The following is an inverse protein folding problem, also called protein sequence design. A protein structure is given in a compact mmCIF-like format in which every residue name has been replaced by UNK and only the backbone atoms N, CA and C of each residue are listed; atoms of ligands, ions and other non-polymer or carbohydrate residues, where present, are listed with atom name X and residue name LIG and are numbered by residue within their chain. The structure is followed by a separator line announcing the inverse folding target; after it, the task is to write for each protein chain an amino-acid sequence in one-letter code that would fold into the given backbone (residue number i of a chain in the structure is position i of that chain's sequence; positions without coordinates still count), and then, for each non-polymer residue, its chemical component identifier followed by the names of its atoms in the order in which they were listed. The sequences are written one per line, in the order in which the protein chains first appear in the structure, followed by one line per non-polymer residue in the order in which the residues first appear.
data_IF_561823104824
#
_entry.id   IF_561823104824
#
_cell.length_a   1.000
_cell.length_b   1.000
_cell.length_c   1.000
_cell.angle_alpha   90.00
_cell.angle_beta   90.00
_cell.angle_gamma   90.00
#
_symmetry.space_group_name_H-M   'P 1'
#
loop_
_entity.id
_entity.type
_entity.pdbx_description
1 polymer ?
#
# COMPACT_ATOMS: atom_id res chain seq x y z
N UNK A 1 4.86 2.52 39.46
CA UNK A 1 5.00 2.24 38.26
C UNK A 1 4.58 1.10 38.04
N UNK A 2 3.36 1.55 37.16
CA UNK A 2 2.46 0.46 36.48
C UNK A 2 2.93 0.06 34.91
N UNK A 3 3.52 -0.84 34.10
CA UNK A 3 3.52 -1.11 33.22
C UNK A 3 2.67 -0.96 32.13
N UNK A 4 2.98 -0.04 30.94
CA UNK A 4 2.16 0.19 29.75
C UNK A 4 1.78 -1.11 29.50
N UNK A 5 1.15 -2.23 28.93
CA UNK A 5 0.74 -3.22 28.13
C UNK A 5 0.07 -2.35 26.97
N UNK A 6 1.57 -2.41 26.11
CA UNK A 6 0.75 -2.18 24.19
C UNK A 6 -0.11 -3.43 24.54
N UNK A 7 -1.56 -3.33 24.20
CA UNK A 7 -2.23 -4.65 23.52
C UNK A 7 -1.90 -4.26 21.80
N UNK A 8 -0.59 -5.31 21.50
CA UNK A 8 -0.23 -5.50 20.26
C UNK A 8 -1.86 -6.31 19.78
N UNK A 9 -2.29 -6.11 18.97
CA UNK A 9 -3.69 -6.77 18.21
C UNK A 9 -2.82 -7.23 16.93
N UNK A 10 -1.77 -8.20 17.12
CA UNK A 10 -1.22 -9.28 16.59
C UNK A 10 -2.43 -10.46 15.72
N UNK A 11 -2.89 -10.67 14.28
CA UNK A 11 -3.32 -12.00 14.44
C UNK A 11 -2.23 -12.54 13.70
N UNK A 12 -2.39 -13.92 13.98
CA UNK A 12 -1.48 -15.01 13.26
C UNK A 12 -1.18 -14.33 11.81
N UNK A 13 -0.05 -14.56 11.38
CA UNK A 13 0.27 -14.04 10.14
C UNK A 13 0.25 -15.89 9.33
N UNK A 14 -0.27 -15.72 8.59
CA UNK A 14 -0.81 -17.30 7.98
C UNK A 14 1.07 -17.66 6.84
N UNK A 15 1.29 -18.44 7.12
CA UNK A 15 2.76 -19.29 6.44
C UNK A 15 2.04 -19.88 5.28
N UNK A 16 2.40 -18.52 3.79
CA UNK A 16 2.39 -19.24 2.70
C UNK A 16 3.24 -20.42 2.10
N UNK A 17 2.71 -21.25 1.64
CA UNK A 17 3.67 -21.94 0.55
C UNK A 17 5.17 -21.30 0.04
N UNK A 18 6.21 -21.77 0.06
CA UNK A 18 7.12 -21.05 -0.28
C UNK A 18 6.92 -20.71 -1.82
N UNK A 19 6.32 -19.62 -1.98
CA UNK A 19 6.56 -18.85 -3.75
C UNK A 19 7.77 -19.78 -4.27
N UNK A 20 7.37 -19.86 -5.61
CA UNK A 20 9.16 -20.33 -6.53
C UNK A 20 9.61 -19.51 -6.60
N UNK A 21 11.30 -19.70 -5.84
CA UNK A 21 12.25 -18.70 -5.90
C UNK A 21 12.66 -18.92 -7.66
N UNK A 22 11.40 -17.73 -8.02
CA UNK A 22 12.26 -16.88 -9.28
C UNK A 22 13.68 -16.35 -9.03
N UNK A 23 14.71 -17.10 -9.52
CA UNK A 23 16.08 -16.50 -8.89
C UNK A 23 16.27 -15.10 -9.69
N UNK A 24 16.45 -13.76 -9.19
CA UNK A 24 16.38 -12.67 -9.81
C UNK A 24 17.97 -13.07 -10.91
N UNK A 25 17.56 -12.44 -12.00
CA UNK A 25 19.00 -12.23 -13.28
C UNK A 25 20.43 -12.29 -12.28
N UNK A 26 21.39 -13.57 -12.51
CA UNK A 26 22.65 -13.44 -11.83
C UNK A 26 23.36 -11.96 -12.52
N UNK A 27 24.01 -11.38 -11.58
CA UNK A 27 24.77 -10.31 -12.01
C UNK A 27 25.57 -9.93 -10.72
N UNK A 28 27.16 -10.38 -11.07
CA UNK A 28 27.85 -9.70 -9.57
C UNK A 28 29.06 -8.52 -10.50
N UNK A 29 28.54 -7.42 -9.79
CA UNK A 29 28.97 -5.84 -9.64
C UNK A 29 28.42 -4.84 -10.42
N UNK A 30 29.29 -4.19 -10.43
CA UNK A 30 28.34 -2.34 -10.91
C UNK A 30 27.60 -2.70 -12.59
N UNK A 31 26.70 -2.33 -12.36
CA UNK A 31 25.49 -2.24 -13.70
C UNK A 31 25.62 -1.16 -14.60
N UNK A 32 26.27 -1.00 -15.78
CA UNK A 32 26.07 0.27 -16.16
C UNK A 32 25.43 0.45 -17.59
N UNK A 33 25.03 -0.70 -18.34
CA UNK A 33 24.27 -0.61 -19.78
C UNK A 33 22.80 -1.10 -19.65
N UNK A 34 22.17 -0.17 -19.89
CA UNK A 34 20.87 0.05 -20.06
C UNK A 34 20.06 -1.14 -20.45
N UNK A 35 21.05 -2.01 -21.53
CA UNK A 35 20.13 -2.76 -22.07
C UNK A 35 20.15 -4.70 -21.65
N UNK A 36 20.83 -4.65 -20.34
CA UNK A 36 21.22 -5.60 -19.64
C UNK A 36 19.94 -5.76 -19.20
N UNK A 37 19.62 -7.25 -19.26
CA UNK A 37 18.42 -8.16 -18.86
C UNK A 37 17.91 -7.86 -17.42
N UNK A 38 18.65 -7.77 -16.43
CA UNK A 38 18.10 -7.12 -14.90
C UNK A 38 17.47 -5.73 -14.87
N UNK A 39 18.06 -5.27 -15.38
CA UNK A 39 17.53 -3.00 -16.56
C UNK A 39 16.38 -3.69 -16.62
N UNK A 40 16.08 -4.17 -17.67
CA UNK A 40 15.00 -4.82 -18.30
C UNK A 40 13.87 -4.94 -17.44
N UNK A 41 14.23 -6.33 -16.31
CA UNK A 41 13.36 -6.85 -15.64
C UNK A 41 12.72 -5.75 -14.42
N UNK A 42 13.57 -4.41 -14.10
CA UNK A 42 13.61 -3.63 -13.13
C UNK A 42 12.31 -2.61 -14.00
N UNK A 43 12.54 -2.13 -15.06
CA UNK A 43 11.53 -1.48 -15.87
C UNK A 43 10.21 -2.04 -16.41
N UNK A 44 10.06 -3.58 -16.69
CA UNK A 44 8.84 -4.15 -16.53
C UNK A 44 7.70 -3.96 -14.85
N UNK A 45 9.48 -4.31 -13.74
CA UNK A 45 8.68 -4.41 -12.38
C UNK A 45 7.35 -2.82 -12.63
N UNK A 46 8.71 -1.62 -12.92
CA UNK A 46 7.77 -0.80 -13.05
C UNK A 46 6.27 -0.46 -13.79
N UNK A 47 6.39 -1.06 -15.03
CA UNK A 47 5.29 -0.41 -15.81
C UNK A 47 4.27 -1.54 -15.87
N UNK A 48 4.63 -2.98 -15.76
CA UNK A 48 3.82 -4.05 -15.85
C UNK A 48 2.98 -4.25 -14.52
N UNK A 49 1.63 -4.18 -14.08
CA UNK A 49 1.01 -4.22 -12.84
C UNK A 49 0.86 -6.24 -12.71
N UNK A 50 0.62 -6.82 -14.10
CA UNK A 50 0.47 -8.59 -14.53
C UNK A 50 1.98 -8.98 -14.15
N UNK A 51 3.05 -8.32 -14.41
CA UNK A 51 4.74 -8.53 -14.24
C UNK A 51 4.84 -8.47 -12.45
N UNK A 52 4.56 -6.93 -12.00
CA UNK A 52 4.55 -7.18 -10.61
C UNK A 52 4.01 -8.49 -9.97
N UNK A 53 2.88 -8.87 -10.16
CA UNK A 53 1.76 -9.83 -9.39
C UNK A 53 2.47 -11.47 -10.00
N UNK A 54 3.23 -11.55 -10.93
CA UNK A 54 3.75 -12.69 -11.56
C UNK A 54 4.81 -13.41 -10.74
N UNK A 55 5.59 -11.77 -10.63
CA UNK A 55 7.16 -11.54 -9.63
C UNK A 55 6.85 -11.66 -8.03
N UNK A 56 5.69 -11.25 -7.82
CA UNK A 56 5.49 -11.13 -6.23
C UNK A 56 6.38 -9.82 -5.65
N UNK A 57 6.78 -8.75 -7.06
CA UNK A 57 8.15 -7.90 -6.41
C UNK A 57 7.26 -6.39 -7.05
N UNK A 58 7.67 -5.20 -6.37
CA UNK A 58 7.62 -3.71 -6.57
C UNK A 58 9.00 -3.45 -6.58
N UNK A 59 8.83 -2.20 -7.23
CA UNK A 59 10.19 -1.04 -7.47
C UNK A 59 9.64 -0.05 -6.61
N UNK A 60 10.34 0.28 -5.41
CA UNK A 60 10.38 1.85 -4.97
C UNK A 60 11.64 2.46 -5.15
N UNK A 61 11.19 3.70 -5.66
CA UNK A 61 12.62 4.89 -6.00
C UNK A 61 12.36 5.80 -4.68
N UNK A 62 14.13 5.82 -4.34
CA UNK A 62 14.63 6.63 -3.47
C UNK A 62 14.57 6.24 -2.14
N UNK A 63 15.88 6.26 -1.38
CA UNK A 63 16.13 5.70 0.04
C UNK A 63 15.37 6.37 1.00
N UNK A 64 15.10 7.72 1.02
CA UNK A 64 13.98 8.04 2.35
C UNK A 64 12.84 6.90 2.34
N UNK A 65 11.77 6.84 1.74
CA UNK A 65 10.94 5.63 1.31
C UNK A 65 11.31 4.39 1.52
N UNK A 66 12.32 3.62 1.13
CA UNK A 66 12.87 2.41 1.05
C UNK A 66 13.26 2.20 2.35
N UNK A 67 13.82 3.32 3.23
CA UNK A 67 14.39 3.07 4.48
C UNK A 67 12.93 3.20 5.66
N UNK A 68 11.94 3.97 4.86
CA UNK A 68 10.70 3.77 5.81
C UNK A 68 10.13 2.50 6.05
N UNK A 69 10.15 1.58 4.84
CA UNK A 69 9.46 0.55 4.47
C UNK A 69 10.25 -0.65 5.75
N UNK A 70 11.54 -0.10 5.60
CA UNK A 70 12.40 -1.40 6.61
C UNK A 70 12.23 -1.28 7.88
N UNK A 71 12.17 -0.14 7.76
CA UNK A 71 12.37 0.74 9.40
C UNK A 71 10.99 -0.32 10.37
N UNK A 72 9.82 0.16 9.98
CA UNK A 72 8.53 -1.04 9.84
C UNK A 72 8.69 -2.36 10.22
N UNK A 73 9.20 -2.95 9.27
CA UNK A 73 9.44 -4.21 9.04
C UNK A 73 10.61 -5.17 10.05
N UNK A 74 11.66 -4.16 10.17
CA UNK A 74 12.23 -4.52 11.69
C UNK A 74 11.57 -5.01 12.76
N UNK A 75 10.71 -4.72 13.20
CA UNK A 75 9.79 -4.82 14.16
C UNK A 75 9.40 -5.99 13.63
N UNK A 76 8.84 -6.64 12.92
CA UNK A 76 8.36 -8.10 11.93
C UNK A 76 9.37 -9.10 11.79
N UNK A 77 10.82 -9.05 11.96
CA UNK A 77 11.51 -10.25 11.66
C UNK A 77 11.59 -10.34 10.08
N UNK A 78 11.49 -9.81 9.55
CA UNK A 78 11.82 -10.28 7.72
C UNK A 78 12.12 -9.25 6.60
N UNK A 79 13.19 -9.26 6.16
CA UNK A 79 13.72 -8.93 4.79
C UNK A 79 13.71 -8.73 3.65
N UNK A 80 12.09 -7.64 3.68
CA UNK A 80 12.00 -7.38 2.15
C UNK A 80 12.50 -7.29 0.79
N UNK A 81 13.71 -6.64 1.48
CA UNK A 81 14.28 -6.17 -0.16
C UNK A 81 14.75 -7.03 -0.45
N UNK A 82 14.87 -7.34 -1.75
CA UNK A 82 15.51 -8.37 -2.58
C UNK A 82 16.99 -7.85 -3.34
N UNK A 83 16.25 -6.82 -3.64
CA UNK A 83 17.94 -6.36 -4.35
C UNK A 83 17.80 -4.40 -4.03
N UNK A 84 18.76 -3.75 -3.83
CA UNK A 84 18.93 -2.48 -3.52
C UNK A 84 20.13 -1.86 -4.91
N UNK A 85 19.38 -1.03 -5.65
CA UNK A 85 20.24 -0.16 -6.66
C UNK A 85 21.31 0.90 -5.44
N UNK A 86 22.14 0.68 -5.88
CA UNK A 86 23.02 1.99 -5.24
C UNK A 86 23.05 3.22 -6.92
N UNK A 87 23.16 4.67 -6.74
CA UNK A 87 23.84 5.28 -7.63
C UNK A 87 25.97 5.02 -7.56
N UNK A 88 26.53 4.85 -8.48
CA UNK A 88 28.02 4.92 -8.30
C UNK A 88 28.74 6.02 -7.80
N UNK A 89 29.51 5.40 -6.39
CA UNK A 89 29.83 6.46 -6.05
C UNK A 89 28.66 6.85 -4.53
N UNK A 90 27.73 6.42 -4.77
CA UNK A 90 27.00 6.89 -3.34
C UNK A 90 27.33 5.56 -2.64
N UNK A 91 27.46 6.09 -1.07
CA UNK A 91 27.68 4.94 0.33
C UNK A 91 26.24 4.43 0.60
N UNK A 92 27.09 2.64 0.43
CA UNK A 92 25.94 2.06 1.58
C UNK A 92 24.72 2.16 3.06
N UNK A 93 23.89 2.24 2.64
CA UNK A 93 23.10 2.71 3.95
C UNK A 93 22.92 1.79 5.33
N UNK A 94 23.06 2.29 6.17
CA UNK A 94 23.80 1.67 7.64
C UNK A 94 22.57 0.54 7.77
N UNK A 95 21.58 0.58 7.52
CA UNK A 95 20.61 -0.72 7.57
C UNK A 95 20.56 -1.90 6.32
N UNK A 96 21.46 -1.69 5.60
CA UNK A 96 21.48 -2.40 4.35
C UNK A 96 22.85 -3.46 4.73
N UNK A 97 23.79 -2.60 5.43
CA UNK A 97 25.41 -3.29 5.65
C UNK A 97 25.13 -5.30 6.12
N UNK A 98 24.56 -4.80 6.80
CA UNK A 98 24.28 -6.39 7.36
C UNK A 98 23.32 -7.49 7.15
N UNK A 99 22.04 -6.50 5.75
CA UNK A 99 21.32 -7.48 5.37
C UNK A 99 21.56 -8.03 4.45
N UNK A 100 20.70 -9.26 4.32
CA UNK A 100 20.58 -10.45 3.04
C UNK A 100 20.62 -9.72 1.91
N UNK A 101 20.02 -8.60 1.61
CA UNK A 101 19.67 -7.69 0.91
C UNK A 101 20.82 -7.66 -0.29
N UNK A 102 20.77 -8.08 -1.56
CA UNK A 102 21.60 -7.98 -2.43
C UNK A 102 22.09 -6.50 -2.99
N UNK A 103 23.11 -6.28 -2.97
CA UNK A 103 23.52 -4.71 -3.35
C UNK A 103 24.14 -4.50 -4.24
N UNK A 104 23.58 -3.45 -5.48
CA UNK A 104 23.96 -3.06 -6.46
C UNK A 104 24.03 -2.23 -6.92
N UNK A 105 25.67 -1.41 -7.64
CA UNK A 105 26.00 -0.39 -8.07
C UNK A 105 25.52 -0.56 -9.18
N UNK A 106 25.07 0.87 -9.56
CA UNK A 106 24.61 1.27 -11.36
C UNK A 106 24.68 3.02 -11.66
N UNK A 107 25.18 2.57 -12.37
CA UNK A 107 25.41 4.30 -13.72
C UNK A 107 24.63 5.32 -13.50
N UNK A 108 24.32 6.34 -13.87
CA UNK A 108 23.40 7.59 -13.77
C UNK A 108 22.24 7.38 -14.84
N UNK A 109 22.98 6.16 -15.79
CA UNK A 109 22.13 6.18 -16.91
C UNK A 109 20.61 5.10 -16.69
N UNK A 110 21.46 3.64 -16.11
CA UNK A 110 20.76 3.20 -15.69
C UNK A 110 19.75 3.24 -14.54
N UNK A 111 20.20 4.30 -13.38
CA UNK A 111 18.90 5.20 -12.18
C UNK A 111 18.09 6.02 -12.81
N UNK A 112 18.22 6.52 -13.96
CA UNK A 112 17.08 7.22 -14.77
C UNK A 112 16.27 6.33 -15.30
N UNK A 113 17.18 5.26 -16.24
CA UNK A 113 16.05 4.31 -16.75
C UNK A 113 15.11 3.66 -16.13
N UNK A 114 15.96 3.06 -14.79
CA UNK A 114 15.18 2.57 -13.67
C UNK A 114 13.74 3.06 -12.77
N UNK A 115 14.53 4.15 -12.37
CA UNK A 115 13.54 4.91 -11.69
C UNK A 115 12.45 5.94 -12.66
N UNK A 116 12.66 5.77 -13.92
CA UNK A 116 11.41 6.75 -14.61
C UNK A 116 11.65 8.40 -14.42
N UNK A 117 12.12 8.84 -13.56
CA UNK A 117 12.55 10.09 -13.21
C UNK A 117 13.42 10.81 -14.37
N UNK A 118 13.09 11.91 -14.83
CA UNK A 118 14.15 12.88 -15.76
C UNK A 118 15.45 13.04 -15.13
N UNK A 119 15.35 13.62 -13.80
CA UNK A 119 16.70 13.68 -13.02
C UNK A 119 16.85 12.72 -12.05
N UNK A 120 18.50 12.45 -13.02
CA UNK A 120 19.12 11.42 -11.18
C UNK A 120 19.75 11.58 -10.58
N UNK A 121 20.05 12.94 -10.40
CA UNK A 121 20.98 13.18 -9.20
C UNK A 121 19.99 13.77 -8.42
N UNK A 122 18.93 13.12 -7.92
CA UNK A 122 18.02 13.15 -7.13
C UNK A 122 17.73 11.72 -6.52
N UNK A 123 17.88 10.99 -7.09
CA UNK A 123 17.68 9.53 -6.90
C UNK A 123 19.14 8.64 -6.31
N UNK A 124 19.69 8.68 -5.17
CA UNK A 124 20.79 7.22 -4.60
C UNK A 124 20.20 6.18 -4.34
N UNK A 125 19.15 5.59 -4.34
CA UNK A 125 18.68 4.69 -4.39
C UNK A 125 17.15 4.16 -4.88
N UNK A 126 17.37 2.94 -5.65
CA UNK A 126 16.11 1.98 -6.17
C UNK A 126 16.36 0.61 -5.17
N UNK A 127 14.81 0.28 -4.36
CA UNK A 127 14.89 -1.17 -4.00
C UNK A 127 13.64 -2.25 -4.86
N UNK A 128 14.23 -3.24 -5.08
CA UNK A 128 13.38 -4.09 -5.49
C UNK A 128 12.58 -4.81 -4.41
N UNK A 129 11.49 -4.39 -3.86
CA UNK A 129 10.77 -5.13 -2.77
C UNK A 129 9.78 -6.32 -3.00
N UNK A 130 9.66 -6.96 -2.25
CA UNK A 130 8.92 -8.29 -2.09
C UNK A 130 7.55 -7.48 -1.63
N UNK A 131 6.31 -8.22 -2.47
CA UNK A 131 5.12 -8.48 -1.92
C UNK A 131 5.25 -8.68 -0.21
N UNK A 132 4.73 -7.84 0.36
CA UNK A 132 4.03 -7.98 1.79
C UNK A 132 3.30 -9.09 2.08
N UNK A 133 3.32 -10.63 2.80
CA UNK A 133 2.51 -11.30 2.94
C UNK A 133 1.42 -10.43 3.40
N UNK A 134 1.38 -9.66 3.98
CA UNK A 134 -0.78 -8.89 4.40
C UNK A 134 -1.04 -8.50 2.95
N UNK A 135 -0.79 -8.87 2.11
CA UNK A 135 -1.18 -8.42 0.34
C UNK A 135 -1.80 -9.92 0.07
N UNK A 136 -3.34 -10.11 -0.17
CA UNK A 136 -3.79 -10.68 -1.21
C UNK A 136 -4.52 -10.34 -2.55
N UNK A 137 -4.58 -11.27 -3.22
CA UNK A 137 -5.43 -11.49 -4.49
C UNK A 137 -6.03 -12.61 -4.49
N UNK A 138 -7.19 -12.30 -4.51
CA UNK A 138 -8.52 -13.69 -4.53
C UNK A 138 -8.25 -14.05 -5.79
N UNK A 139 -8.53 -12.67 -6.63
CA UNK A 139 -9.08 -13.08 -7.93
C UNK A 139 -7.81 -13.97 -8.57
N UNK A 140 -6.88 -14.64 -8.17
CA UNK A 140 -5.79 -15.15 -8.80
C UNK A 140 -5.36 -16.57 -8.02
N UNK A 141 -6.22 -16.92 -6.35
CA UNK A 141 -6.09 -17.71 -5.34
C UNK A 141 -6.68 -18.73 -6.14
N UNK A 142 -6.37 -19.93 -5.63
CA UNK A 142 -7.20 -21.08 -6.33
C UNK A 142 -8.19 -21.26 -4.91
N UNK A 143 -10.00 -21.94 -5.26
CA UNK A 143 -10.47 -21.88 -4.75
C UNK A 143 -10.06 -22.19 -3.34
N UNK A 144 -10.41 -21.99 -1.90
CA UNK A 144 -10.61 -21.78 -0.54
C UNK A 144 -9.64 -20.79 -0.05
N UNK A 145 -9.39 -19.62 -0.66
CA UNK A 145 -8.71 -18.59 0.25
C UNK A 145 -10.04 -17.77 0.82
N UNK A 146 -9.87 -18.15 1.81
CA UNK A 146 -10.99 -17.17 2.96
C UNK A 146 -10.29 -16.25 2.94
N UNK A 147 -11.00 -14.93 2.88
CA UNK A 147 -10.15 -13.74 3.55
C UNK A 147 -10.32 -13.50 4.95
N UNK A 148 -10.95 -14.42 5.97
CA UNK A 148 -10.44 -14.49 7.32
C UNK A 148 -9.35 -14.65 7.47
N UNK A 149 -8.46 -15.27 6.58
CA UNK A 149 -7.01 -15.28 7.14
C UNK A 149 -6.07 -14.41 7.04
N UNK A 150 -6.80 -13.41 6.16
CA UNK A 150 -6.24 -11.87 6.07
C UNK A 150 -6.82 -10.87 7.10
N UNK A 151 -8.40 -11.06 7.73
CA UNK A 151 -8.87 -10.01 8.07
C UNK A 151 -9.22 -10.68 9.57
N UNK A 152 -8.83 -11.33 10.51
CA UNK A 152 -9.35 -12.15 11.78
C UNK A 152 -10.09 -12.04 12.50
N UNK A 153 -10.10 -10.58 12.74
CA UNK A 153 -10.89 -9.73 14.02
C UNK A 153 -11.06 -8.38 13.37
N UNK A 154 -11.77 -7.79 11.94
CA UNK A 154 -11.72 -6.83 11.53
C UNK A 154 -12.75 -5.76 12.59
N UNK A 155 -12.72 -4.63 12.83
CA UNK A 155 -13.14 -3.51 13.49
C UNK A 155 -13.81 -2.56 12.16
N UNK A 156 -12.57 -2.34 11.15
CA UNK A 156 -12.89 -0.84 10.15
C UNK A 156 -11.87 -1.40 8.86
N UNK A 157 -12.23 -1.51 7.87
CA UNK A 157 -12.15 -2.04 6.82
C UNK A 157 -12.30 -1.29 5.26
N UNK A 158 -11.39 -0.19 4.83
CA UNK A 158 -11.92 0.70 3.90
C UNK A 158 -12.21 -0.38 2.42
N UNK A 159 -13.00 -0.26 2.25
CA UNK A 159 -13.39 -0.97 0.24
C UNK A 159 -13.36 0.45 -0.32
N UNK A 160 -12.76 0.26 -1.44
CA UNK A 160 -12.14 0.63 -2.89
C UNK A 160 -12.87 0.38 -3.93
N UNK A 161 -13.82 1.44 -4.72
CA UNK A 161 -14.58 0.56 -5.83
C UNK A 161 -14.27 1.63 -6.96
N UNK A 162 -13.74 0.80 -8.03
CA UNK A 162 -12.79 1.19 -8.90
C UNK A 162 -12.02 2.53 -9.23
N UNK A 163 -11.41 2.76 -8.19
CA UNK A 163 -10.00 4.02 -7.91
C UNK A 163 -9.49 3.79 -9.17
N UNK A 164 -9.48 4.56 -10.07
CA UNK A 164 -8.49 4.43 -10.85
C UNK A 164 -6.55 5.17 -10.98
N UNK A 165 -7.01 6.57 -9.99
CA UNK A 165 -6.16 7.13 -10.09
C UNK A 165 -5.14 6.78 -9.08
N UNK A 166 -3.70 6.32 -9.17
CA UNK A 166 -3.13 5.49 -8.30
C UNK A 166 -2.34 6.73 -7.55
N UNK A 167 -2.36 8.11 -7.32
CA UNK A 167 -2.16 9.20 -6.21
C UNK A 167 -3.13 8.91 -5.55
N UNK A 168 -4.48 8.99 -5.29
CA UNK A 168 -5.83 9.03 -4.98
C UNK A 168 -5.57 7.69 -4.19
N UNK A 169 -5.38 6.58 -4.84
CA UNK A 169 -5.25 5.40 -4.24
C UNK A 169 -4.23 5.36 -3.12
N UNK A 170 -3.24 5.98 -3.28
CA UNK A 170 -2.02 6.03 -2.22
C UNK A 170 -2.35 6.79 -0.95
N UNK A 171 -2.67 8.03 -1.64
CA UNK A 171 -3.47 8.67 -0.41
C UNK A 171 -4.21 8.20 0.56
N UNK A 172 -5.21 7.88 0.01
CA UNK A 172 -6.36 6.82 0.85
C UNK A 172 -5.72 5.45 1.52
N UNK A 173 -4.41 4.93 1.34
CA UNK A 173 -4.10 4.03 1.77
C UNK A 173 -3.42 4.21 2.81
N UNK A 174 -2.71 5.75 2.60
CA UNK A 174 -1.87 6.50 3.98
C UNK A 174 -2.94 6.73 5.01
N UNK A 175 -4.33 7.26 4.54
CA UNK A 175 -5.04 7.96 5.73
C UNK A 175 -5.41 6.12 6.33
N UNK A 176 -5.95 5.61 5.94
CA UNK A 176 -6.18 4.14 6.35
C UNK A 176 -5.28 4.03 7.08
N UNK A 177 -4.07 4.06 7.16
CA UNK A 177 -3.17 3.38 8.06
C UNK A 177 -2.62 4.67 9.10
N UNK A 178 -3.21 6.09 8.82
CA UNK A 178 -2.73 7.09 10.13
C UNK A 178 -4.48 7.01 10.84
N UNK A 179 -5.52 6.27 10.59
CA UNK A 179 -6.84 6.29 11.06
C UNK A 179 -6.61 4.74 12.04
N UNK A 180 -5.48 3.90 12.03
CA UNK A 180 -5.52 3.03 12.72
C UNK A 180 -6.64 1.67 11.89
N UNK A 181 -7.37 1.64 10.39
CA UNK A 181 -8.04 0.67 10.39
C UNK A 181 -7.21 -0.76 9.97
N UNK A 182 -8.31 -1.68 10.03
CA UNK A 182 -7.53 -3.02 10.15
C UNK A 182 -7.12 -3.81 8.69
N UNK A 183 -7.36 -3.07 7.52
CA UNK A 183 -6.92 -2.82 6.15
C UNK A 183 -7.73 -2.81 4.83
N UNK A 184 -7.60 -2.65 4.18
CA UNK A 184 -8.27 -1.95 2.42
C UNK A 184 -8.75 -3.53 1.87
N UNK A 185 -9.90 -3.48 1.38
CA UNK A 185 -10.44 -4.03 0.47
C UNK A 185 -10.43 -3.28 -0.92
N UNK A 186 -9.99 -4.02 -1.59
CA UNK A 186 -9.79 -3.53 -3.63
C UNK A 186 -11.07 -4.03 -4.33
N UNK A 187 -12.08 -3.71 -4.54
CA UNK A 187 -12.78 -4.21 -5.66
C UNK A 187 -12.77 -3.73 -6.58
N UNK A 188 -13.22 -4.80 -8.23
CA UNK A 188 -12.51 -4.41 -9.46
C UNK A 188 -12.36 -3.53 -10.12
N UNK A 189 -11.22 -2.87 -10.76
CA UNK A 189 -11.08 -1.81 -11.72
C UNK A 189 -10.35 -0.59 -10.53
N UNK A 190 -10.17 -0.65 -9.34
CA UNK A 190 -8.92 -0.80 -8.81
C UNK A 190 -7.85 -0.39 -9.68
N UNK A 191 -7.34 0.52 -9.34
CA UNK A 191 -5.58 0.58 -9.91
C UNK A 191 -4.70 0.01 -9.24
N UNK A 192 -3.20 -0.38 -9.43
CA UNK A 192 -2.31 -1.65 -8.82
C UNK A 192 -1.79 -0.66 -7.62
N UNK A 193 -2.08 -0.90 -6.34
CA UNK A 193 -1.73 -0.50 -5.34
C UNK A 193 -0.14 -0.63 -4.91
N UNK A 194 0.91 -1.45 -5.59
CA UNK A 194 1.91 -1.56 -6.02
C UNK A 194 2.79 -0.56 -7.13
N UNK A 195 1.76 0.12 -7.88
CA UNK A 195 2.17 1.40 -9.15
C UNK A 195 3.06 2.27 -8.10
N UNK A 196 4.04 2.64 -9.16
CA UNK A 196 5.03 3.71 -8.53
C UNK A 196 4.46 5.33 -8.14
N UNK A 197 3.14 5.21 -8.49
CA UNK A 197 2.62 6.76 -8.40
C UNK A 197 2.20 6.49 -7.00
N UNK A 198 1.42 5.59 -6.54
CA UNK A 198 0.67 4.53 -5.64
C UNK A 198 1.74 4.77 -4.48
N UNK A 199 2.69 3.80 -4.52
CA UNK A 199 3.74 3.42 -3.68
C UNK A 199 4.22 5.12 -3.16
N UNK A 200 4.77 6.29 -3.84
CA UNK A 200 4.85 7.34 -3.51
C UNK A 200 4.02 8.31 -2.94
N UNK A 201 2.47 7.86 -3.23
CA UNK A 201 1.75 8.71 -2.59
C UNK A 201 1.30 8.21 -1.48
N UNK A 202 1.47 7.13 -0.95
CA UNK A 202 0.90 6.18 0.27
C UNK A 202 2.27 5.87 1.27
N UNK A 203 3.24 6.26 1.06
CA UNK A 203 4.73 6.63 1.64
C UNK A 203 4.87 5.35 2.81
N UNK A 204 5.19 3.99 2.01
CA UNK A 204 5.13 3.00 2.54
C UNK A 204 4.01 2.32 3.50
N UNK A 205 2.83 2.85 3.01
CA UNK A 205 1.15 2.21 3.38
C UNK A 205 0.81 1.06 3.12
N UNK A 206 1.24 0.87 1.61
CA UNK A 206 1.08 -0.60 0.72
C UNK A 206 1.59 -1.41 1.32
N UNK A 207 2.55 -1.88 2.20
CA UNK A 207 3.58 -2.69 2.47
C UNK A 207 3.41 -2.98 4.27
N UNK A 208 2.69 -2.05 4.89
CA UNK A 208 2.51 -2.36 6.05
C UNK A 208 0.44 -2.72 6.75
N UNK A 209 -0.38 -2.06 5.37
CA UNK A 209 -1.46 -2.65 5.45
C UNK A 209 -1.83 -3.67 5.13
N UNK A 210 -3.02 -4.43 5.37
CA UNK A 210 -3.61 -5.38 5.05
C UNK A 210 -4.42 -5.14 4.09
N UNK A 211 -4.12 -5.65 2.52
CA UNK A 211 -4.59 -5.50 1.46
C UNK A 211 -5.06 -6.72 0.50
N UNK A 212 -6.26 -6.67 0.47
CA UNK A 212 -7.14 -7.65 -0.04
C UNK A 212 -7.71 -7.57 -1.42
N UNK A 213 -7.61 -7.71 -2.58
CA UNK A 213 -7.95 -8.10 -3.98
C UNK A 213 -9.15 -8.68 -3.73
N UNK A 214 -10.54 -8.32 -4.72
CA UNK A 214 -11.32 -9.38 -4.72
C UNK A 214 -12.82 -8.60 -5.19
N UNK A 215 -13.50 -9.53 -5.40
CA UNK A 215 -15.05 -9.28 -6.28
C UNK A 215 -16.08 -8.80 -4.85
N UNK A 216 -17.31 -8.88 -5.66
CA UNK A 216 -18.38 -8.15 -4.34
C UNK A 216 -18.48 -9.62 -3.43
N UNK A 217 -18.75 -10.63 -4.11
CA UNK A 217 -19.09 -11.86 -3.37
C UNK A 217 -18.21 -12.03 -1.89
N UNK A 218 -16.73 -12.04 -2.23
CA UNK A 218 -15.68 -11.86 -1.20
C UNK A 218 -16.27 -11.21 0.05
N UNK A 219 -16.67 -9.89 -0.55
CA UNK A 219 -17.06 -8.65 0.17
C UNK A 219 -17.94 -9.14 0.98
N UNK A 220 -19.11 -9.55 0.25
CA UNK A 220 -20.39 -9.91 0.89
C UNK A 220 -20.39 -10.69 1.88
N UNK A 221 -19.30 -12.07 1.84
CA UNK A 221 -18.78 -12.73 2.29
C UNK A 221 -18.29 -12.64 4.13
N UNK A 222 -17.45 -11.71 3.42
CA UNK A 222 -16.64 -10.82 4.53
C UNK A 222 -17.22 -10.08 5.35
N UNK A 223 -18.04 -9.19 5.03
CA UNK A 223 -19.13 -8.51 6.03
C UNK A 223 -20.28 -9.24 6.36
N UNK A 224 -21.03 -10.35 6.08
CA UNK A 224 -22.08 -10.96 6.86
C UNK A 224 -21.30 -12.08 7.89
N UNK A 225 -19.74 -12.78 7.76
CA UNK A 225 -19.42 -13.22 8.56
C UNK A 225 -18.88 -12.42 10.22
N UNK A 226 -18.74 -11.22 9.56
CA UNK A 226 -17.99 -10.26 11.20
C UNK A 226 -19.08 -9.27 11.67
N UNK A 227 -20.31 -9.26 10.53
CA UNK A 227 -21.24 -8.38 10.95
C UNK A 227 -21.23 -7.17 11.19
N UNK A 228 -20.44 -7.01 9.71
CA UNK A 228 -20.06 -5.69 9.80
C UNK A 228 -21.14 -4.66 8.73
N UNK A 229 -21.41 -3.57 9.19
CA UNK A 229 -22.21 -2.06 8.98
C UNK A 229 -21.33 -1.62 7.40
N UNK A 230 -21.82 -1.59 6.40
CA UNK A 230 -21.63 -0.98 5.36
C UNK A 230 -22.20 0.78 5.38
N UNK A 231 -20.90 1.21 4.93
CA UNK A 231 -21.15 3.04 4.90
C UNK A 231 -20.94 3.52 3.48
N UNK A 232 -21.39 3.94 2.32
CA UNK A 232 -20.87 4.50 1.20
C UNK A 232 -21.17 6.12 1.17
N UNK A 233 -19.64 6.35 0.20
CA UNK A 233 -19.54 7.88 0.25
C UNK A 233 -19.86 7.89 -1.24
N UNK A 234 -20.61 8.22 -2.04
CA UNK A 234 -20.18 8.71 -3.41
C UNK A 234 -19.93 10.05 -3.56
N UNK A 235 -18.95 10.35 -4.65
CA UNK A 235 -18.34 12.00 -5.05
C UNK A 235 -19.30 12.52 -5.18
N UNK A 236 -20.31 12.40 -6.38
CA UNK A 236 -20.90 13.15 -7.41
C UNK A 236 -22.51 13.85 -6.22
N UNK A 237 -22.17 15.08 -6.18
CA UNK A 237 -23.05 15.91 -5.92
C UNK A 237 -24.13 15.72 -6.72
N UNK A 238 -25.01 14.47 -6.46
CA UNK A 238 -26.58 14.58 -7.06
C UNK A 238 -27.72 15.45 -6.63
N UNK A 239 -27.92 16.13 -7.90
CA UNK A 239 -28.35 16.81 -7.95
C UNK A 239 -30.09 17.36 -7.25
N UNK A 240 -30.43 16.21 -6.70
CA UNK A 240 -31.49 15.55 -5.70
C UNK A 240 -31.49 16.04 -4.38
N UNK A 241 -31.80 16.71 -3.75
CA UNK A 241 -31.97 17.20 -2.14
C UNK A 241 -30.82 16.56 -1.39
N UNK A 242 -29.62 17.05 -1.66
CA UNK A 242 -28.60 16.18 -0.59
C UNK A 242 -28.50 17.11 0.27
N UNK A 243 -28.82 16.90 1.67
CA UNK A 243 -28.70 16.84 3.04
C UNK A 243 -26.99 17.15 2.88
N UNK A 244 -26.39 18.31 3.10
CA UNK A 244 -25.17 18.77 2.84
C UNK A 244 -24.17 17.96 3.73
N UNK A 245 -22.89 18.09 3.45
CA UNK A 245 -21.99 16.87 4.07
C UNK A 245 -22.28 16.69 5.71
N UNK A 246 -22.66 16.08 5.83
CA UNK A 246 -23.27 16.09 7.57
C UNK A 246 -21.93 16.16 8.15
N UNK A 247 -21.74 17.19 8.61
CA UNK A 247 -20.68 17.36 9.71
C UNK A 247 -20.68 16.22 10.81
N UNK A 248 -19.24 15.25 10.66
CA UNK A 248 -19.10 14.36 11.69
C UNK A 248 -19.14 14.91 13.02
N UNK A 249 -20.32 14.24 13.42
CA UNK A 249 -20.34 14.63 15.24
C UNK A 249 -19.20 14.81 16.01
N UNK A 250 -19.54 15.87 17.18
CA UNK A 250 -18.04 15.38 18.23
C UNK A 250 -17.91 14.26 18.40
N UNK A 251 -18.71 13.58 18.90
CA UNK A 251 -18.47 11.94 19.09
C UNK A 251 -18.20 11.29 18.08
N UNK A 252 -18.40 11.08 16.60
CA UNK A 252 -17.78 10.04 15.87
C UNK A 252 -16.38 10.43 15.60
N UNK A 253 -16.09 11.75 15.58
CA UNK A 253 -14.52 12.05 15.33
C UNK A 253 -13.99 12.18 16.53
N UNK A 254 -14.54 12.62 17.86
CA UNK A 254 -13.57 12.03 19.29
C UNK A 254 -13.74 10.52 19.11
N UNK A 255 -14.55 9.31 18.52
CA UNK A 255 -14.03 8.15 18.70
C UNK A 255 -13.49 7.85 17.54
N UNK A 256 -12.97 8.45 16.59
CA UNK A 256 -11.56 8.59 16.00
C UNK A 256 -10.37 8.75 16.83
N UNK A 257 -10.62 9.87 17.32
CA UNK A 257 -9.52 10.04 18.48
C UNK A 257 -8.95 9.11 19.62
N UNK A 258 -10.03 8.95 20.10
CA UNK A 258 -9.67 8.08 21.01
C UNK A 258 -8.61 6.85 21.28
N UNK A 259 -8.60 6.91 20.08
CA UNK A 259 -7.35 5.74 20.06
C UNK A 259 -5.92 6.35 19.67
N UNK A 260 -5.79 7.49 19.29
CA UNK A 260 -4.40 8.21 18.91
C UNK A 260 -3.68 8.71 20.34
N UNK A 261 -3.18 7.63 21.17
CA UNK A 261 -1.94 8.12 21.56
C UNK A 261 -0.69 8.63 20.57
N UNK A 262 -0.94 9.49 20.87
CA UNK A 262 0.99 10.37 20.58
C UNK A 262 1.73 9.91 19.20
N UNK A 263 1.28 10.83 18.01
CA UNK A 263 1.90 11.92 17.32
C UNK A 263 1.40 12.11 15.96
N UNK A 264 0.50 13.14 15.90
CA UNK A 264 0.46 13.36 15.05
C UNK A 264 0.66 15.29 14.63
N UNK A 265 1.49 15.19 13.86
CA UNK A 265 2.25 16.41 13.48
C UNK A 265 0.34 16.99 12.15
N UNK A 266 -0.18 17.84 12.86
CA UNK A 266 -1.53 18.20 12.38
C UNK A 266 -1.64 18.15 10.77
N UNK A 267 -1.29 17.31 10.04
CA UNK A 267 -1.54 17.47 8.91
C UNK A 267 -3.02 17.38 8.20
N UNK A 268 -3.42 18.78 8.17
CA UNK A 268 -4.47 19.16 6.98
C UNK A 268 -4.69 18.54 5.79
N UNK A 269 -5.70 17.74 6.30
CA UNK A 269 -6.38 17.00 4.94
C UNK A 269 -7.55 18.24 4.25
N UNK A 270 -6.86 19.00 3.87
CA UNK A 270 -7.70 19.98 2.90
C UNK A 270 -7.51 18.50 1.53
N UNK A 271 -8.74 17.94 1.53
CA UNK A 271 -9.20 17.43 0.54
C UNK A 271 -9.26 18.69 -0.62
N UNK A 272 -8.67 19.25 -1.13
CA UNK A 272 -8.31 20.70 -2.06
C UNK A 272 -8.95 20.26 -3.42
N UNK A 273 -10.39 19.99 -3.33
CA UNK A 273 -11.35 19.80 -4.54
C UNK A 273 -10.49 20.91 -5.51
N UNK A 274 -9.45 20.94 -6.20
CA UNK A 274 -8.59 21.83 -6.84
C UNK A 274 -9.36 22.91 -8.03
N UNK A 275 -10.28 23.93 -7.49
CA UNK A 275 -10.59 24.50 -8.58
C UNK A 275 -9.38 25.31 -9.66
N UNK A 276 -9.31 24.15 -10.59
CA UNK A 276 -8.48 24.42 -11.46
C UNK A 276 -7.76 23.50 -12.31
N UNK A 277 -9.53 22.84 -12.60
CA UNK A 277 -9.24 21.86 -13.76
C UNK A 277 -10.73 21.95 -14.74
N UNK A 278 -10.57 22.94 -15.70
CA UNK A 278 -11.11 23.51 -17.00
C UNK A 278 -11.24 22.67 -17.70
N UNK A 279 -12.52 22.18 -18.03
CA UNK A 279 -12.32 21.45 -19.25
C UNK A 279 -11.95 19.74 -19.51
N UNK A 280 -12.51 18.86 -18.76
CA UNK A 280 -12.42 17.62 -20.03
C UNK A 280 -13.25 16.38 -19.00
N UNK A 281 -14.19 16.31 -19.37
CA UNK A 281 -15.17 15.18 -19.29
C UNK A 281 -14.69 14.21 -18.66
N UNK A 282 -14.75 13.36 -17.33
CA UNK A 282 -14.78 12.33 -16.86
C UNK A 282 -16.07 11.54 -16.46
N UNK A 283 -16.85 11.09 -17.07
CA UNK A 283 -17.99 10.44 -16.10
C UNK A 283 -17.66 9.39 -16.05
N UNK A 284 -17.07 9.26 -14.44
CA UNK A 284 -16.75 7.61 -13.92
C UNK A 284 -16.67 7.75 -12.69
N UNK A 285 -17.91 6.80 -11.57
CA UNK A 285 -18.32 7.15 -10.81
C UNK A 285 -17.10 6.12 -9.63
N UNK A 286 -17.43 6.22 -8.31
CA UNK A 286 -16.42 5.50 -7.96
C UNK A 286 -17.12 5.46 -6.15
N UNK A 287 -17.06 4.67 -5.53
CA UNK A 287 -17.59 4.35 -4.04
C UNK A 287 -16.34 4.25 -3.32
N UNK A 288 -16.26 5.20 -2.10
CA UNK A 288 -15.97 4.71 -0.57
C UNK A 288 -16.76 3.95 0.33
N UNK A 289 -16.08 2.87 0.74
CA UNK A 289 -17.13 1.82 1.55
C UNK A 289 -16.47 2.05 2.86
N UNK A 290 -16.76 2.07 3.92
CA UNK A 290 -16.58 1.96 5.04
C UNK A 290 -17.30 0.72 5.59
N UNK A 291 -16.47 -0.25 5.99
CA UNK A 291 -17.03 -1.52 6.87
C UNK A 291 -17.36 -1.06 8.18
N UNK A 292 -17.55 -1.38 9.00
CA UNK A 292 -17.67 -1.14 10.98
C UNK A 292 -18.42 -2.11 11.42
N UNK A 293 -17.73 -3.18 12.71
CA UNK A 293 -18.30 -4.32 13.19
C UNK A 293 -19.41 -3.57 14.04
N UNK A 294 -20.24 -3.79 14.25
CA UNK A 294 -21.56 -4.00 15.43
C UNK A 294 -21.15 -4.25 16.55
N UNK A 295 -20.74 -3.34 17.43
CA UNK A 295 -20.30 -3.44 18.76
C UNK A 295 -21.57 -2.78 19.52
N UNK A 296 -22.00 -4.44 20.02
CA UNK A 296 -23.08 -3.97 20.84
C UNK A 296 -22.85 -3.49 21.87
N UNK A 297 -23.38 -2.14 22.71
CA UNK A 297 -23.10 -1.64 23.62
C UNK A 297 -24.38 -2.41 24.50
N UNK A 298 -24.02 -3.29 25.03
CA UNK A 298 -25.21 -3.66 26.12
C UNK A 298 -25.52 -2.69 26.87
N UNK A 299 -26.88 -1.63 27.44
CA UNK A 299 -26.94 -0.88 27.93
C UNK A 299 -27.15 -1.85 29.76
#
# INVERSE_FOLDING_TARGET
MRSLRLFAFSPPLPTHPAARRDSLPSCNGSISSPSNPFVKHCVKLRLSSSYRRSSSSAIVVGLTPILEICKFRELWGSSLVDCLLLLDGSETPEGFRDSSARILHVSSHVMKKVSGLQSADSIEAVAIIKFPSSFLDLDGAQEGASCETWFPSPQRILVLDGIQDPGNLGTLLRSTMAFKWDGVFLLPGCCDPFNEKALRAARGASFQLPLVSGNWLHLEALGSRFHMKMLAGHPDNCSGKLEGPSLLSQEFADSLAVHQNKLLVPCKIQAKVSRTLRRRSWTKKYYIIKMTKRVMIDQ
#
